data_IF_090978560237
#
_entry.id   IF_090978560237
#
_cell.length_a   1.000
_cell.length_b   1.000
_cell.length_c   1.000
_cell.angle_alpha   90.00
_cell.angle_beta   90.00
_cell.angle_gamma   90.00
#
_symmetry.space_group_name_H-M   'P 1'
#
loop_
_entity.id
_entity.type
_entity.pdbx_description
1 polymer ?
#
# COMPACT_ATOMS: atom_id res chain seq x y z
N UNK A 1 20.13 -26.80 12.77
CA UNK A 1 20.76 -25.83 11.98
C UNK A 1 19.27 -24.91 12.27
N UNK A 2 20.24 -24.10 12.33
CA UNK A 2 19.21 -22.50 12.79
C UNK A 2 18.72 -22.21 11.53
N UNK A 3 17.12 -21.71 11.55
CA UNK A 3 16.75 -20.64 10.47
C UNK A 3 17.81 -19.56 9.99
N UNK A 4 18.21 -19.56 9.16
CA UNK A 4 18.60 -17.57 9.21
C UNK A 4 17.41 -17.48 8.46
N UNK A 5 17.15 -16.50 9.71
CA UNK A 5 16.23 -15.29 9.32
C UNK A 5 16.49 -14.16 8.20
N UNK A 6 15.87 -14.86 7.08
CA UNK A 6 16.02 -13.77 5.56
C UNK A 6 16.32 -12.25 6.55
N UNK A 7 16.69 -11.34 6.30
CA UNK A 7 16.76 -9.79 6.95
C UNK A 7 14.93 -9.42 5.97
N UNK A 8 14.21 -9.89 6.89
CA UNK A 8 12.46 -9.03 6.01
C UNK A 8 13.02 -8.13 6.02
N UNK A 9 12.59 -7.52 4.64
CA UNK A 9 12.11 -5.35 4.99
C UNK A 9 11.55 -5.03 5.88
N UNK A 10 12.52 -3.89 6.33
CA UNK A 10 11.54 -3.02 7.49
C UNK A 10 10.83 -2.32 6.56
N UNK A 11 9.94 -1.29 7.46
CA UNK A 11 8.51 -0.69 7.11
C UNK A 11 9.41 0.62 5.87
N UNK A 12 10.32 1.11 6.82
CA UNK A 12 11.07 2.41 6.03
C UNK A 12 11.21 1.84 5.01
N UNK A 13 12.37 0.89 4.32
CA UNK A 13 12.41 -0.08 3.49
C UNK A 13 11.02 0.06 2.13
N UNK A 14 9.82 -0.46 3.04
CA UNK A 14 8.33 -0.37 2.06
C UNK A 14 8.45 0.94 1.98
N UNK A 15 8.27 2.16 2.83
CA UNK A 15 7.99 3.07 2.15
C UNK A 15 8.84 4.44 1.44
N UNK A 16 10.22 3.85 1.31
CA UNK A 16 10.65 4.15 0.39
C UNK A 16 10.10 3.41 -0.97
N UNK A 17 9.96 2.63 -0.79
CA UNK A 17 9.70 1.52 -2.16
C UNK A 17 8.17 1.97 -2.75
N UNK A 18 7.69 2.16 -1.94
CA UNK A 18 6.24 3.02 -2.47
C UNK A 18 6.61 4.55 -2.69
N UNK A 19 7.56 5.27 -2.28
CA UNK A 19 7.60 6.41 -2.61
C UNK A 19 8.18 6.26 -4.04
N UNK A 20 8.99 5.77 -4.59
CA UNK A 20 9.50 5.76 -6.14
C UNK A 20 8.49 5.01 -6.77
N UNK A 21 7.71 3.48 -6.96
CA UNK A 21 6.45 2.87 -7.36
C UNK A 21 8.06 2.82 -8.42
N UNK A 22 8.94 2.32 -8.86
CA UNK A 22 9.52 2.35 -10.06
C UNK A 22 9.41 0.94 -10.77
N UNK A 23 9.56 0.63 -11.61
CA UNK A 23 9.31 -0.95 -12.21
C UNK A 23 10.30 -1.92 -11.42
N UNK A 24 11.44 -1.44 -10.73
CA UNK A 24 12.46 -2.48 -9.60
C UNK A 24 11.31 -2.68 -8.15
N UNK A 25 10.88 -1.46 -8.03
CA UNK A 25 10.21 -1.42 -6.91
C UNK A 25 9.17 -1.85 -6.76
N UNK A 26 8.17 -1.93 -7.53
CA UNK A 26 7.16 -2.72 -8.21
C UNK A 26 7.54 -3.85 -8.11
N UNK A 27 8.36 -4.76 -8.59
CA UNK A 27 8.98 -6.18 -8.51
C UNK A 27 9.06 -6.53 -7.13
N UNK A 28 9.99 -6.08 -6.58
CA UNK A 28 10.06 -5.87 -5.41
C UNK A 28 9.07 -6.06 -4.18
N UNK A 29 7.74 -5.12 -4.60
CA UNK A 29 6.56 -5.08 -3.66
C UNK A 29 5.35 -6.13 -4.26
N UNK A 30 6.02 -7.13 -5.33
CA UNK A 30 4.92 -7.97 -5.73
C UNK A 30 5.54 -9.17 -5.09
N UNK A 31 6.72 -8.84 -5.18
CA UNK A 31 7.62 -10.06 -3.74
C UNK A 31 6.84 -10.46 -2.74
N UNK A 32 7.01 -8.91 -2.33
CA UNK A 32 6.62 -8.53 -0.66
C UNK A 32 4.89 -9.26 -0.80
N UNK A 33 4.16 -9.21 -2.03
CA UNK A 33 2.51 -9.87 -1.79
C UNK A 33 2.57 -11.12 -1.42
N UNK A 34 3.38 -11.84 -2.09
CA UNK A 34 3.54 -13.10 -2.41
C UNK A 34 3.51 -14.16 -0.90
N UNK A 35 4.16 -12.79 0.17
CA UNK A 35 4.59 -13.44 1.77
C UNK A 35 3.88 -12.90 2.82
N UNK A 36 2.36 -13.58 3.07
CA UNK A 36 1.82 -13.17 3.72
C UNK A 36 2.21 -12.58 5.65
N UNK A 37 3.38 -13.34 5.67
CA UNK A 37 4.04 -12.68 7.31
C UNK A 37 4.86 -11.40 7.34
N UNK A 38 4.74 -10.50 5.70
CA UNK A 38 4.78 -9.41 5.61
C UNK A 38 3.86 -8.51 5.32
N UNK A 39 2.75 -9.15 5.74
CA UNK A 39 1.24 -7.92 5.21
C UNK A 39 1.63 -6.98 6.39
N UNK A 40 2.11 -6.72 7.66
CA UNK A 40 2.09 -5.73 8.86
C UNK A 40 3.01 -4.49 8.13
N UNK A 41 4.10 -5.35 7.94
CA UNK A 41 5.45 -4.57 7.11
C UNK A 41 5.14 -3.74 6.08
N UNK A 42 4.07 -4.20 5.31
CA UNK A 42 3.83 -3.41 4.08
C UNK A 42 2.84 -2.26 4.66
N UNK A 43 1.93 -2.88 5.41
CA UNK A 43 0.80 -1.61 6.21
C UNK A 43 1.61 -0.46 6.90
N UNK A 44 2.34 -0.86 7.80
CA UNK A 44 3.61 0.01 8.61
C UNK A 44 4.03 1.02 7.77
N UNK A 45 4.62 0.45 6.38
CA UNK A 45 5.72 1.04 5.71
C UNK A 45 4.50 1.61 4.52
N UNK A 46 3.25 1.14 4.16
CA UNK A 46 2.23 2.49 3.74
C UNK A 46 1.74 3.73 4.67
N UNK A 47 1.39 3.19 5.90
CA UNK A 47 1.39 4.51 6.93
C UNK A 47 2.52 5.57 6.92
N UNK A 48 3.85 5.33 7.21
CA UNK A 48 4.87 5.91 6.94
C UNK A 48 4.91 6.82 5.71
N UNK A 49 4.48 6.19 4.44
CA UNK A 49 4.92 6.86 3.38
C UNK A 49 3.91 8.24 3.23
N UNK A 50 2.26 7.65 3.57
CA UNK A 50 1.36 8.80 3.26
C UNK A 50 1.88 9.17 4.87
N UNK A 51 2.04 9.37 5.83
CA UNK A 51 2.49 10.65 6.55
C UNK A 51 4.20 11.21 6.44
N UNK A 52 4.98 10.87 5.81
CA UNK A 52 6.01 11.60 5.23
C UNK A 52 4.94 12.19 4.04
N UNK A 53 4.46 12.07 3.02
CA UNK A 53 3.72 12.78 2.13
C UNK A 53 2.94 14.09 2.59
N UNK A 54 2.05 13.59 4.30
CA UNK A 54 1.60 15.05 4.70
C UNK A 54 2.38 15.65 5.72
N UNK A 55 3.67 15.54 6.49
CA UNK A 55 4.68 16.15 7.01
C UNK A 55 5.80 17.08 5.45
N UNK A 56 5.16 16.52 4.04
CA UNK A 56 5.90 17.53 3.26
C UNK A 56 5.54 18.51 2.56
N UNK A 57 6.69 19.84 2.27
CA UNK A 57 5.75 21.09 2.49
C UNK A 57 5.18 21.17 1.33
N UNK A 58 5.07 20.19 0.48
CA UNK A 58 3.79 20.27 -0.58
C UNK A 58 3.23 18.74 -0.64
N UNK A 59 2.15 18.93 -0.87
CA UNK A 59 1.88 17.33 -1.17
C UNK A 59 1.40 17.22 -2.54
N UNK A 60 2.03 16.14 -3.17
CA UNK A 60 1.79 15.31 -4.08
C UNK A 60 0.99 14.70 -4.27
N UNK A 61 -0.29 15.04 -4.14
CA UNK A 61 -1.54 14.37 -4.39
C UNK A 61 -1.67 13.08 -5.57
N UNK A 62 -1.07 13.61 -6.62
CA UNK A 62 -0.81 13.01 -8.05
C UNK A 62 -0.26 11.32 -7.72
N UNK A 63 0.82 11.61 -7.03
CA UNK A 63 1.46 10.41 -6.67
C UNK A 63 1.07 9.57 -5.84
N UNK A 64 0.75 9.98 -4.81
CA UNK A 64 -0.40 9.27 -3.71
C UNK A 64 -1.62 8.42 -4.37
N UNK A 65 -1.98 9.05 -5.27
CA UNK A 65 -3.52 8.26 -6.05
C UNK A 65 -2.41 7.74 -6.84
N UNK A 66 -1.19 7.18 -7.33
CA UNK A 66 -1.04 6.44 -8.33
C UNK A 66 -0.60 5.28 -8.00
N UNK A 67 -0.65 5.39 -6.22
CA UNK A 67 0.22 4.76 -5.44
C UNK A 67 -0.97 4.04 -5.27
N UNK A 68 -2.17 4.56 -4.84
CA UNK A 68 -3.54 3.92 -4.13
C UNK A 68 -3.72 3.06 -5.81
N UNK A 69 -3.73 3.64 -6.45
CA UNK A 69 -4.81 2.97 -7.76
C UNK A 69 -3.49 2.00 -8.19
N UNK A 70 -2.22 1.86 -7.98
CA UNK A 70 -1.48 0.52 -8.53
C UNK A 70 -1.53 -0.34 -7.23
N UNK A 71 -1.44 0.25 -5.86
CA UNK A 71 -1.89 -1.05 -4.67
C UNK A 71 -3.04 -1.42 -5.01
N UNK A 72 -4.52 -0.98 -5.37
CA UNK A 72 -5.79 -1.24 -5.34
C UNK A 72 -5.45 -2.44 -6.71
N UNK A 73 -5.09 -2.89 -7.44
CA UNK A 73 -5.14 -2.85 -8.77
C UNK A 73 -3.92 -4.32 -9.12
N UNK A 74 -2.76 -4.24 -7.87
CA UNK A 74 -1.94 -5.15 -7.73
C UNK A 74 -2.03 -5.69 -6.48
N UNK A 75 -2.30 -5.25 -5.38
CA UNK A 75 -2.37 -6.40 -4.29
C UNK A 75 -3.06 -7.41 -3.91
N UNK A 76 -2.93 -8.58 -3.40
CA UNK A 76 -3.58 -9.79 -3.46
C UNK A 76 -4.89 -9.52 -2.15
N UNK A 77 -5.75 -9.98 -2.93
CA UNK A 77 -7.68 -10.16 -2.17
C UNK A 77 -7.43 -9.87 -0.74
N UNK A 78 -6.15 -10.65 -0.46
CA UNK A 78 -6.59 -10.96 1.14
C UNK A 78 -5.70 -9.80 1.66
N UNK A 79 -5.00 -8.43 1.40
CA UNK A 79 -4.83 -7.14 1.96
C UNK A 79 -6.02 -6.20 1.26
N UNK A 80 -6.58 -5.67 0.34
CA UNK A 80 -7.79 -5.03 -0.09
C UNK A 80 -8.42 -4.21 1.28
N UNK A 81 -9.01 -5.27 2.15
CA UNK A 81 -9.51 -4.45 3.26
C UNK A 81 -8.91 -3.98 4.07
N UNK A 82 -7.36 -4.18 4.10
CA UNK A 82 -6.32 -3.52 5.37
C UNK A 82 -6.08 -1.97 4.57
N UNK A 83 -6.00 -2.41 3.50
CA UNK A 83 -5.52 -1.10 2.31
C UNK A 83 -6.54 -0.02 2.30
N UNK A 84 -7.88 -0.62 2.16
CA UNK A 84 -9.04 0.00 2.34
C UNK A 84 -9.36 1.03 4.09
N UNK A 85 -8.73 0.19 4.96
CA UNK A 85 -8.85 0.31 6.15
C UNK A 85 -7.95 1.56 6.35
N UNK A 86 -6.32 1.43 6.29
CA UNK A 86 -5.28 2.33 6.00
C UNK A 86 -6.02 3.60 5.20
N UNK A 87 -6.52 3.51 3.80
CA UNK A 87 -6.76 4.60 3.41
C UNK A 87 -7.79 5.42 4.31
N UNK A 88 -8.35 4.98 5.12
CA UNK A 88 -9.13 5.66 6.12
C UNK A 88 -9.13 6.09 7.54
N UNK A 89 -7.97 6.06 7.98
CA UNK A 89 -7.09 5.73 9.11
C UNK A 89 -6.90 7.18 9.54
N UNK A 90 -6.51 8.49 8.58
CA UNK A 90 -6.50 9.68 8.58
C UNK A 90 -7.84 10.81 7.73
N UNK A 91 -7.54 11.94 8.27
CA UNK A 91 -8.12 12.87 7.74
C UNK A 91 -7.27 14.16 6.53
N UNK A 92 -5.92 13.68 7.01
CA UNK A 92 -5.60 14.44 5.92
C UNK A 92 -5.38 14.49 4.81
N UNK A 93 -5.34 15.31 3.77
CA UNK A 93 -6.07 15.28 2.40
C UNK A 93 -4.38 14.05 2.25
N UNK A 94 -3.42 13.63 2.50
CA UNK A 94 -3.11 12.89 1.82
C UNK A 94 -3.25 11.35 1.86
N UNK A 95 -3.93 11.04 2.89
CA UNK A 95 -4.88 9.81 3.13
C UNK A 95 -5.91 9.64 1.75
N UNK A 96 -6.61 11.18 2.11
CA UNK A 96 -7.71 11.12 0.44
C UNK A 96 -7.20 10.89 -0.54
N UNK A 97 -5.80 11.54 -0.78
CA UNK A 97 -5.74 11.87 -2.37
C UNK A 97 -5.20 10.23 -2.33
N UNK A 98 -4.25 9.18 -1.74
CA UNK A 98 -4.14 8.09 -1.49
C UNK A 98 -5.66 6.81 -1.87
N UNK A 99 -6.69 6.93 -0.99
CA UNK A 99 -7.87 6.68 -1.10
C UNK A 99 -8.48 6.75 -2.52
N UNK A 100 -8.21 7.90 -3.07
CA UNK A 100 -8.92 8.19 -3.93
C UNK A 100 -8.53 6.94 -5.43
N UNK A 101 -7.17 7.45 -5.39
CA UNK A 101 -6.66 6.33 -5.73
C UNK A 101 -6.87 4.86 -5.62
N UNK A 102 -7.14 4.35 -4.50
CA UNK A 102 -7.49 3.26 -4.27
C UNK A 102 -9.08 2.94 -4.72
N UNK A 103 -9.69 3.83 -4.69
CA UNK A 103 -11.18 3.61 -4.72
C UNK A 103 -11.44 3.54 -6.64
N UNK A 104 -10.76 4.57 -7.04
CA UNK A 104 -10.62 4.11 -8.51
C UNK A 104 -10.30 2.42 -9.40
N UNK A 105 -9.64 2.11 -8.36
CA UNK A 105 -8.77 0.91 -8.79
C UNK A 105 -9.71 -0.25 -8.91
N UNK A 106 -10.87 0.03 -7.95
CA UNK A 106 -12.00 -0.91 -8.04
C UNK A 106 -11.53 -2.30 -7.30
N UNK A 107 -10.09 -2.54 -6.43
CA UNK A 107 -9.79 -3.04 -5.95
C UNK A 107 -10.64 -4.33 -4.90
N UNK A 108 -11.16 -3.77 -3.87
CA UNK A 108 -12.08 -3.65 -2.95
C UNK A 108 -13.49 -4.68 -3.21
N UNK A 109 -13.65 -4.02 -4.01
CA UNK A 109 -15.25 -4.71 -4.84
C UNK A 109 -14.60 -6.32 -5.73
N UNK A 110 -13.52 -5.52 -6.61
CA UNK A 110 -13.10 -7.25 -7.33
C UNK A 110 -12.98 -8.02 -6.19
N UNK A 111 -12.42 -7.97 -5.29
CA UNK A 111 -11.70 -8.98 -4.12
C UNK A 111 -13.15 -9.33 -3.62
N UNK A 112 -13.83 -8.60 -3.27
CA UNK A 112 -15.06 -9.20 -2.63
C UNK A 112 -16.33 -8.58 -3.04
N UNK A 113 -16.80 -9.25 -4.42
CA UNK A 113 -18.08 -8.77 -4.42
C UNK A 113 -19.57 -9.03 -3.59
N UNK A 114 -20.34 -8.10 -3.64
CA UNK A 114 -21.34 -8.17 -3.08
C UNK A 114 -22.03 -9.40 -4.30
N UNK A 115 -22.51 -10.35 -3.10
CA UNK A 115 -23.15 -11.75 -3.51
C UNK A 115 -24.40 -11.11 -3.99
N UNK A 116 -24.69 -11.67 -4.94
CA UNK A 116 -25.91 -11.35 -6.28
C UNK A 116 -26.77 -12.04 -5.14
N UNK A 117 -27.74 -11.15 -4.71
CA UNK A 117 -29.08 -12.11 -3.96
C UNK A 117 -30.13 -11.98 -5.50
#
# INVERSE_FOLDING_TARGET
MSAQSLPFPDRETVADKLATLADADQAFLKLLFENPAQDENLLEGLHLYIDRAAAAPFLNSLKLERCGEWLGNTAPARLQIRLSEAAKSGQHPAYRAFRTGLDRSGGLERAYPKSSV
#
